data_IF_683645099896
#
_entry.id   IF_683645099896
#
_cell.length_a   1.000
_cell.length_b   1.000
_cell.length_c   1.000
_cell.angle_alpha   90.00
_cell.angle_beta   90.00
_cell.angle_gamma   90.00
#
_symmetry.space_group_name_H-M   'P 1'
#
loop_
_entity.id
_entity.type
_entity.pdbx_description
1 polymer ?
#
# COMPACT_ATOMS: atom_id res chain seq x y z
N UNK A 1 12.68 -56.46 0.43
CA UNK A 1 12.27 -55.39 -0.47
C UNK A 1 11.50 -54.69 0.59
N UNK A 2 10.29 -54.53 0.89
CA UNK A 2 9.43 -53.48 2.06
C UNK A 2 10.09 -53.41 3.33
N UNK A 3 10.96 -53.98 4.07
CA UNK A 3 11.68 -53.43 5.04
C UNK A 3 12.77 -52.75 4.89
N UNK A 4 13.49 -52.55 3.56
CA UNK A 4 14.28 -51.48 3.63
C UNK A 4 14.08 -50.20 2.86
N UNK A 5 12.29 -50.21 1.92
CA UNK A 5 11.74 -49.59 1.61
C UNK A 5 11.56 -48.62 2.90
N UNK A 6 10.47 -48.89 3.80
CA UNK A 6 9.78 -48.28 4.85
C UNK A 6 11.08 -47.66 5.73
N UNK A 7 12.41 -48.01 5.57
CA UNK A 7 13.53 -47.55 6.45
C UNK A 7 14.04 -46.09 5.53
N UNK A 8 13.91 -45.91 4.26
CA UNK A 8 14.11 -45.31 3.29
C UNK A 8 12.98 -44.27 3.49
N UNK A 9 11.20 -44.57 3.49
CA UNK A 9 10.73 -43.81 3.49
C UNK A 9 10.53 -42.95 4.87
N UNK A 10 11.05 -43.39 6.49
CA UNK A 10 11.71 -42.79 7.36
C UNK A 10 12.64 -42.20 7.51
N UNK A 11 13.60 -42.51 6.74
CA UNK A 11 14.57 -41.03 6.49
C UNK A 11 14.37 -40.02 5.86
N UNK A 12 13.70 -40.54 4.65
CA UNK A 12 13.05 -39.29 3.79
C UNK A 12 12.26 -38.17 4.64
N UNK A 13 11.33 -38.96 5.83
CA UNK A 13 10.36 -38.34 6.41
C UNK A 13 11.51 -37.35 7.43
N UNK A 14 11.95 -38.12 8.00
CA UNK A 14 13.04 -37.41 9.02
C UNK A 14 13.76 -36.22 8.51
N UNK A 15 14.09 -36.17 6.96
CA UNK A 15 14.87 -35.27 6.51
C UNK A 15 13.94 -33.80 6.45
N UNK A 16 12.85 -34.18 5.83
CA UNK A 16 12.13 -33.45 5.52
C UNK A 16 11.06 -32.49 6.84
N UNK A 17 11.12 -33.19 7.87
CA UNK A 17 10.85 -32.58 9.41
C UNK A 17 12.20 -31.92 9.62
N UNK A 18 13.31 -32.12 9.71
CA UNK A 18 14.07 -31.36 10.07
C UNK A 18 14.31 -30.22 9.12
N UNK A 19 13.86 -30.15 7.98
CA UNK A 19 14.13 -29.47 7.30
C UNK A 19 12.99 -28.23 7.15
N UNK A 20 11.99 -28.75 7.82
CA UNK A 20 10.61 -28.23 7.88
C UNK A 20 11.18 -27.10 9.30
N UNK A 21 11.23 -27.98 10.54
CA UNK A 21 11.62 -27.44 11.69
C UNK A 21 12.26 -26.03 11.59
N UNK A 22 13.64 -26.60 10.94
CA UNK A 22 14.67 -25.24 10.85
C UNK A 22 14.27 -23.95 10.09
N UNK A 23 13.39 -24.67 8.80
CA UNK A 23 12.63 -23.04 8.25
C UNK A 23 11.84 -22.63 9.18
N UNK A 24 11.26 -23.26 9.94
CA UNK A 24 10.21 -22.66 10.90
C UNK A 24 10.79 -21.38 11.62
N UNK A 25 11.83 -22.21 12.37
CA UNK A 25 12.94 -21.61 13.44
C UNK A 25 13.71 -19.91 12.63
N UNK A 26 14.20 -20.50 11.88
CA UNK A 26 14.72 -19.12 10.41
C UNK A 26 13.78 -18.06 10.32
N UNK A 27 12.58 -18.54 10.04
CA UNK A 27 11.28 -17.13 9.80
C UNK A 27 11.13 -16.99 10.70
N UNK A 28 10.57 -17.71 11.69
CA UNK A 28 10.67 -16.73 13.19
C UNK A 28 11.32 -16.29 13.91
N UNK A 29 12.75 -16.13 13.50
CA UNK A 29 14.10 -15.56 14.14
C UNK A 29 14.01 -14.56 13.29
N UNK A 30 13.66 -14.54 11.92
CA UNK A 30 13.88 -13.36 10.91
C UNK A 30 12.61 -12.64 11.36
N UNK A 31 11.53 -12.77 11.65
CA UNK A 31 10.54 -12.36 11.37
C UNK A 31 10.64 -11.22 12.77
N UNK A 32 10.99 -11.88 13.65
CA UNK A 32 11.61 -11.09 15.26
C UNK A 32 12.55 -10.41 15.48
N UNK A 33 13.58 -10.68 14.44
CA UNK A 33 14.35 -9.24 14.22
C UNK A 33 14.17 -8.35 13.37
N UNK A 34 12.85 -8.34 12.36
CA UNK A 34 12.86 -7.47 11.58
C UNK A 34 12.22 -6.44 12.66
N UNK A 35 10.83 -7.16 13.50
CA UNK A 35 10.41 -6.35 14.21
C UNK A 35 10.97 -5.48 15.22
N UNK A 36 12.48 -7.01 16.00
CA UNK A 36 13.29 -5.64 17.05
C UNK A 36 13.81 -4.23 16.06
N UNK A 37 14.42 -4.66 14.92
CA UNK A 37 15.06 -3.52 14.23
C UNK A 37 14.05 -2.41 13.91
N UNK A 38 12.88 -2.90 13.45
CA UNK A 38 11.66 -1.57 13.25
C UNK A 38 10.57 -1.82 14.01
N UNK A 39 10.63 -0.96 15.14
CA UNK A 39 10.21 -1.48 16.36
C UNK A 39 8.44 -0.42 16.38
N UNK A 40 7.19 -0.57 16.45
CA UNK A 40 5.87 -0.27 15.98
C UNK A 40 6.05 1.30 16.76
N UNK A 41 5.77 1.88 16.26
CA UNK A 41 5.98 4.02 16.35
C UNK A 41 4.34 4.41 16.37
N UNK A 42 3.72 3.81 16.13
CA UNK A 42 1.98 4.26 16.02
C UNK A 42 1.34 3.34 17.22
N UNK A 43 -0.04 3.68 17.30
CA UNK A 43 -0.84 3.13 18.48
C UNK A 43 -1.61 2.07 17.74
N UNK A 44 -1.96 1.13 18.54
CA UNK A 44 -2.92 0.21 18.00
C UNK A 44 -4.42 0.19 18.70
N UNK A 45 -5.34 0.74 17.71
CA UNK A 45 -6.81 1.23 18.05
C UNK A 45 -7.51 0.00 17.43
N UNK A 46 -8.25 -0.33 18.68
CA UNK A 46 -9.29 -1.43 18.58
C UNK A 46 -10.41 -0.56 17.86
N UNK A 47 -10.99 -1.41 16.26
CA UNK A 47 -11.94 -1.20 15.50
C UNK A 47 -13.00 -1.89 15.34
N UNK A 48 -12.95 -2.61 16.13
CA UNK A 48 -14.05 -3.83 16.27
C UNK A 48 -13.78 -4.97 16.26
N UNK A 49 -13.46 -5.31 17.56
CA UNK A 49 -12.53 -6.55 17.75
C UNK A 49 -11.32 -6.98 17.16
N UNK A 50 -10.46 -6.42 16.62
CA UNK A 50 -9.00 -6.47 16.14
C UNK A 50 -8.59 -4.90 16.26
N UNK A 51 -7.55 -4.60 16.13
CA UNK A 51 -6.92 -3.50 16.24
C UNK A 51 -5.66 -3.46 15.21
N UNK A 52 -6.29 -1.87 14.57
CA UNK A 52 -5.42 -1.19 13.57
C UNK A 52 -3.75 -0.36 14.36
N UNK A 53 -3.20 -0.39 13.26
CA UNK A 53 -2.20 0.40 13.85
C UNK A 53 -2.03 1.93 13.35
N UNK A 54 -2.00 2.97 13.80
CA UNK A 54 -1.74 4.21 13.21
C UNK A 54 -0.82 5.29 14.17
N UNK A 55 -0.28 5.95 13.09
CA UNK A 55 0.31 7.32 13.61
C UNK A 55 -0.79 8.41 13.61
N UNK A 56 -0.92 9.28 14.29
CA UNK A 56 -1.81 10.23 14.52
C UNK A 56 -0.46 12.07 14.91
N UNK A 57 -0.85 12.52 14.31
CA UNK A 57 0.17 13.84 14.15
C UNK A 57 -0.58 14.77 13.76
N UNK A 58 -1.09 15.47 15.56
CA UNK A 58 -1.95 16.52 15.40
C UNK A 58 -1.52 17.57 14.86
N UNK A 59 -2.48 18.60 14.24
CA UNK A 59 -2.15 20.05 13.77
C UNK A 59 -2.17 21.24 15.14
N UNK A 60 -1.48 22.10 15.08
CA UNK A 60 -1.92 23.27 15.83
C UNK A 60 -3.31 24.36 15.60
N UNK A 61 -3.46 24.82 16.02
CA UNK A 61 -4.70 25.71 15.90
C UNK A 61 -4.06 26.37 14.20
N UNK A 62 -2.90 26.93 14.10
CA UNK A 62 -2.44 28.11 13.11
C UNK A 62 -2.60 26.88 11.84
N UNK A 63 -2.68 25.79 11.73
CA UNK A 63 -2.87 25.11 10.59
C UNK A 63 -3.97 25.16 9.54
N UNK A 64 -3.19 25.50 8.12
CA UNK A 64 -3.83 25.59 7.00
C UNK A 64 -4.61 24.75 6.19
N UNK A 65 -4.42 23.41 6.44
CA UNK A 65 -4.97 22.33 5.69
C UNK A 65 -6.05 21.56 6.96
N UNK A 66 -6.71 20.72 5.87
CA UNK A 66 -8.22 19.85 6.67
C UNK A 66 -6.95 18.71 6.93
N UNK A 67 -7.86 17.52 7.47
CA UNK A 67 -7.25 16.06 8.17
C UNK A 67 -6.76 15.85 7.29
N UNK A 68 -5.95 14.69 6.98
CA UNK A 68 -5.37 14.12 5.45
C UNK A 68 -5.11 12.58 6.13
N UNK A 69 -5.45 11.57 5.49
CA UNK A 69 -6.17 10.22 5.77
C UNK A 69 -5.25 9.62 5.04
N UNK A 70 -3.87 8.86 4.79
CA UNK A 70 -2.21 8.24 3.94
C UNK A 70 -3.23 6.11 4.13
N UNK A 71 -3.21 6.27 2.74
CA UNK A 71 -3.49 4.47 2.52
C UNK A 71 -2.57 4.30 1.67
N UNK A 72 -1.82 3.47 2.27
CA UNK A 72 -0.17 2.84 1.89
C UNK A 72 -0.56 1.94 0.51
N UNK A 73 0.31 1.25 -0.43
CA UNK A 73 0.21 0.43 -1.56
C UNK A 73 0.39 -1.03 -1.21
N UNK A 74 0.52 -2.16 -1.83
CA UNK A 74 0.78 -3.41 -1.54
C UNK A 74 1.79 -3.40 -1.17
N UNK A 75 2.38 -4.56 -0.41
CA UNK A 75 4.15 -4.74 0.16
C UNK A 75 4.66 -3.73 1.14
N UNK A 76 4.03 -2.50 1.81
CA UNK A 76 3.55 -1.62 2.51
C UNK A 76 3.20 -1.66 3.83
N UNK A 77 3.92 -0.66 4.74
CA UNK A 77 3.12 -0.36 5.98
C UNK A 77 2.94 1.65 5.93
N UNK A 78 2.56 1.77 7.10
CA UNK A 78 2.34 3.45 7.29
C UNK A 78 3.51 4.16 7.43
N UNK A 79 5.01 3.75 7.43
CA UNK A 79 6.24 4.52 7.28
C UNK A 79 6.25 5.11 6.05
N UNK A 80 5.73 4.03 4.84
CA UNK A 80 6.33 4.60 3.40
C UNK A 80 6.09 5.99 2.68
N UNK A 81 4.50 6.01 3.53
CA UNK A 81 3.83 7.73 3.18
C UNK A 81 4.30 8.54 4.27
N UNK A 82 4.50 8.05 5.32
CA UNK A 82 5.33 9.07 6.41
C UNK A 82 6.43 9.76 6.45
N UNK A 83 7.15 8.95 5.72
CA UNK A 83 8.84 9.08 5.29
C UNK A 83 8.25 10.30 4.42
N UNK A 84 7.72 10.27 3.68
CA UNK A 84 7.44 10.93 1.99
C UNK A 84 6.93 12.30 2.26
N UNK A 85 6.26 12.25 3.22
CA UNK A 85 4.81 13.39 3.96
C UNK A 85 4.89 14.05 5.33
N UNK A 86 5.23 13.66 5.81
CA UNK A 86 5.12 14.15 7.62
C UNK A 86 6.29 15.27 7.37
N UNK A 87 7.15 15.38 7.12
CA UNK A 87 8.34 16.18 7.15
C UNK A 87 7.75 17.57 6.76
N UNK A 88 7.27 17.67 5.75
CA UNK A 88 6.69 18.90 4.69
C UNK A 88 5.40 18.86 4.96
N UNK A 89 4.31 18.68 5.85
CA UNK A 89 3.50 18.86 6.22
C UNK A 89 2.82 18.77 8.02
N UNK A 90 4.00 18.34 8.38
CA UNK A 90 3.89 18.68 9.57
C UNK A 90 3.55 20.12 9.89
N UNK A 91 2.88 20.52 11.01
CA UNK A 91 2.23 22.21 11.52
C UNK A 91 1.03 22.60 10.58
N UNK A 92 0.91 21.99 9.11
CA UNK A 92 -0.19 22.49 8.37
C UNK A 92 -1.45 21.65 8.35
N UNK A 93 -1.21 20.00 8.64
CA UNK A 93 -2.45 19.63 8.82
C UNK A 93 -2.65 18.48 10.19
N UNK A 94 -3.53 17.74 10.53
CA UNK A 94 -3.62 16.70 11.06
C UNK A 94 -3.26 15.48 9.91
N UNK A 95 -2.40 14.40 10.51
CA UNK A 95 -1.94 13.71 9.59
C UNK A 95 -2.75 12.25 10.38
N UNK A 96 -3.52 11.03 9.81
CA UNK A 96 -3.16 9.74 10.10
C UNK A 96 -2.77 9.00 9.26
N UNK A 97 -1.50 7.83 9.76
CA UNK A 97 -1.12 7.28 8.82
C UNK A 97 -1.65 5.59 9.30
N UNK A 98 -1.67 5.27 8.53
CA UNK A 98 -2.24 3.53 9.18
C UNK A 98 -1.58 2.50 8.43
N UNK A 99 -1.43 1.34 8.99
CA UNK A 99 -1.12 0.40 8.78
C UNK A 99 -2.60 -0.56 8.25
N UNK A 100 -2.97 -0.76 7.11
CA UNK A 100 -3.73 -1.26 5.95
C UNK A 100 -3.99 -3.08 7.07
N UNK A 101 -4.99 -3.43 7.46
CA UNK A 101 -5.42 -4.97 8.22
C UNK A 101 -4.21 -6.05 7.08
N UNK A 102 -4.01 -6.98 8.39
CA UNK A 102 -2.56 -7.39 8.73
C UNK A 102 -1.31 -7.18 7.78
N UNK A 103 -0.76 -5.73 7.52
CA UNK A 103 0.21 -5.12 6.99
C UNK A 103 0.57 -4.58 8.36
N UNK A 104 2.17 -4.31 8.49
CA UNK A 104 2.71 -3.13 9.57
C UNK A 104 2.22 -4.05 10.73
N UNK A 105 1.97 -3.23 11.56
CA UNK A 105 1.83 -4.04 13.23
C UNK A 105 0.04 -4.05 13.02
N UNK A 106 -0.78 -3.80 12.12
CA UNK A 106 -2.14 -4.12 12.10
C UNK A 106 -2.34 -5.27 12.41
N UNK A 107 -3.24 -5.99 13.36
CA UNK A 107 -4.05 -7.10 12.65
C UNK A 107 -4.90 -7.47 11.65
N UNK A 108 -4.74 -8.52 11.38
CA UNK A 108 -6.02 -9.07 9.79
C UNK A 108 -7.62 -8.66 9.98
N UNK A 109 -7.87 -8.94 10.92
CA UNK A 109 -9.14 -8.75 11.65
C UNK A 109 -10.09 -9.93 10.79
N UNK A 110 -10.95 -9.97 10.05
CA UNK A 110 -12.17 -10.99 9.61
C UNK A 110 -11.83 -10.95 8.42
N UNK A 111 -12.24 -12.06 7.60
CA UNK A 111 -12.07 -12.44 6.36
C UNK A 111 -12.17 -11.09 4.75
N UNK A 112 -13.17 -10.19 5.67
CA UNK A 112 -13.82 -9.08 4.97
C UNK A 112 -12.29 -8.39 4.40
N UNK A 113 -11.19 -8.16 5.17
CA UNK A 113 -10.55 -7.34 5.00
C UNK A 113 -9.41 -8.11 3.86
N UNK A 114 -9.84 -9.51 3.34
CA UNK A 114 -9.23 -9.72 1.96
C UNK A 114 -9.81 -8.50 0.88
N UNK A 115 -10.56 -8.18 1.09
CA UNK A 115 -10.87 -6.82 -0.09
C UNK A 115 -11.09 -5.31 0.23
N UNK A 116 -10.94 -4.80 -0.56
CA UNK A 116 -11.03 -3.12 -0.40
C UNK A 116 -12.00 -2.52 0.25
N UNK A 117 -13.59 -3.25 0.35
CA UNK A 117 -14.60 -2.82 1.25
C UNK A 117 -13.98 -3.03 2.02
N UNK A 118 -13.92 -3.87 2.92
CA UNK A 118 -13.60 -4.39 3.77
C UNK A 118 -12.13 -3.37 4.60
N UNK A 119 -11.38 -3.38 4.02
CA UNK A 119 -10.30 -2.38 4.34
C UNK A 119 -10.93 -1.08 4.75
N UNK A 120 -11.89 -0.40 3.53
CA UNK A 120 -12.45 0.85 3.82
C UNK A 120 -13.56 1.16 4.73
N UNK A 121 -14.14 -0.29 5.40
CA UNK A 121 -14.63 -0.04 6.68
C UNK A 121 -13.98 0.07 7.49
N UNK A 122 -12.78 -0.63 7.59
CA UNK A 122 -11.84 -0.48 9.13
C UNK A 122 -10.96 0.80 9.01
N UNK A 123 -10.93 1.22 7.68
CA UNK A 123 -10.45 2.77 7.53
C UNK A 123 -11.47 3.72 8.31
N UNK A 124 -13.05 3.37 8.19
CA UNK A 124 -13.68 4.25 8.22
C UNK A 124 -14.08 4.39 9.88
N UNK A 125 -13.73 3.01 10.36
CA UNK A 125 -13.34 2.58 12.10
C UNK A 125 -12.43 3.34 12.75
N UNK A 126 -11.41 3.13 12.19
CA UNK A 126 -10.40 3.81 12.84
C UNK A 126 -10.54 5.30 12.85
N UNK A 127 -10.90 5.99 11.56
CA UNK A 127 -11.46 7.67 11.99
C UNK A 127 -12.02 7.68 12.85
N UNK A 128 -13.21 7.23 12.80
CA UNK A 128 -14.32 7.47 13.99
C UNK A 128 -13.52 7.39 15.30
N UNK A 129 -12.64 6.40 15.77
CA UNK A 129 -11.99 6.09 17.01
C UNK A 129 -11.13 7.43 17.08
N UNK A 130 -10.56 7.85 16.18
CA UNK A 130 -9.90 9.04 16.49
C UNK A 130 -10.68 10.54 16.16
N UNK A 131 -12.06 10.18 16.36
CA UNK A 131 -12.51 11.19 15.82
C UNK A 131 -12.31 12.50 15.05
N UNK A 132 -12.24 11.85 13.87
CA UNK A 132 -12.04 12.15 12.63
C UNK A 132 -13.21 11.70 11.48
N UNK A 133 -13.96 13.10 11.43
CA UNK A 133 -15.62 13.16 10.40
C UNK A 133 -15.21 13.36 9.29
N UNK A 134 -14.18 14.25 8.82
CA UNK A 134 -14.26 14.13 7.13
C UNK A 134 -12.25 14.45 7.28
N UNK A 135 -12.04 14.07 5.72
CA UNK A 135 -10.64 14.44 5.79
C UNK A 135 -10.14 14.20 3.77
N UNK A 136 -9.31 14.70 3.77
CA UNK A 136 -8.52 14.42 2.13
C UNK A 136 -8.02 13.21 2.14
N UNK A 137 -8.58 11.97 1.62
CA UNK A 137 -7.76 10.69 1.48
C UNK A 137 -6.92 10.61 0.39
N UNK A 138 -5.39 10.42 0.80
CA UNK A 138 -4.12 9.92 -0.37
C UNK A 138 -4.10 8.60 -0.27
N UNK A 139 -3.88 8.05 -1.16
CA UNK A 139 -3.59 6.31 -1.44
C UNK A 139 -2.91 6.75 -2.62
N UNK A 140 -1.75 5.52 -2.66
CA UNK A 140 -0.98 5.07 -3.39
C UNK A 140 -1.47 3.56 -3.57
N UNK A 141 -0.93 3.16 -5.01
CA UNK A 141 -1.18 2.06 -5.24
C UNK A 141 -2.84 1.22 -5.46
N UNK A 142 -2.39 0.02 -4.73
CA UNK A 142 -3.34 -0.93 -4.21
C UNK A 142 -4.32 0.26 -3.18
N UNK A 143 -3.79 0.82 -2.54
CA UNK A 143 -4.74 1.84 -1.71
C UNK A 143 -5.43 2.57 -2.04
N UNK A 144 -5.27 3.38 -3.71
CA UNK A 144 -6.36 3.22 -4.26
C UNK A 144 -7.43 2.55 -5.04
N UNK A 145 -7.49 1.17 -4.78
CA UNK A 145 -9.09 0.36 -5.06
C UNK A 145 -9.72 0.98 -3.91
N UNK A 146 -8.84 0.85 -2.29
CA UNK A 146 -9.61 1.10 -0.64
C UNK A 146 -10.05 2.52 -1.05
N UNK A 147 -9.41 3.51 -1.52
CA UNK A 147 -9.45 4.80 -1.76
C UNK A 147 -10.66 5.12 -2.51
N UNK A 148 -10.95 4.66 -3.32
CA UNK A 148 -12.21 4.65 -4.62
C UNK A 148 -13.68 4.32 -3.70
N UNK A 149 -13.33 2.80 -3.06
CA UNK A 149 -14.34 2.05 -2.08
C UNK A 149 -14.64 3.10 -1.00
N UNK A 150 -13.79 3.52 -0.71
CA UNK A 150 -14.17 4.73 0.65
C UNK A 150 -14.90 5.78 0.40
N UNK A 151 -14.37 6.32 -0.76
CA UNK A 151 -15.32 7.57 -0.94
C UNK A 151 -16.83 6.66 -2.02
N UNK A 152 -16.96 5.46 -2.87
CA UNK A 152 -18.38 5.04 -2.87
C UNK A 152 -19.53 4.43 -1.13
N UNK A 153 -18.65 4.20 -0.23
CA UNK A 153 -19.03 3.84 0.75
C UNK A 153 -19.26 4.87 1.85
N UNK A 154 -18.18 5.34 2.32
CA UNK A 154 -18.43 6.69 3.27
C UNK A 154 -17.99 8.16 2.85
N UNK A 155 -18.98 8.55 1.71
CA UNK A 155 -19.16 9.65 1.15
C UNK A 155 -19.10 11.21 1.78
N UNK A 156 -20.12 10.81 2.68
CA UNK A 156 -19.37 11.90 4.32
C UNK A 156 -18.17 12.30 4.59
N UNK A 157 -17.48 11.26 4.54
CA UNK A 157 -16.23 11.06 5.35
C UNK A 157 -14.92 11.85 4.64
N UNK A 158 -15.44 11.88 3.10
CA UNK A 158 -14.24 12.39 2.50
C UNK A 158 -14.35 14.10 1.93
N UNK A 159 -13.34 14.46 2.32
CA UNK A 159 -13.18 16.06 1.71
C UNK A 159 -12.69 16.19 -0.06
N UNK A 160 -11.81 15.33 -0.28
CA UNK A 160 -11.21 15.36 -1.36
C UNK A 160 -10.27 14.00 -1.35
N UNK A 161 -9.85 13.65 -2.55
CA UNK A 161 -8.80 12.75 -3.10
C UNK A 161 -7.66 12.53 -3.78
N UNK A 162 -6.85 12.49 -3.36
CA UNK A 162 -5.37 12.16 -4.04
C UNK A 162 -5.23 10.37 -4.35
N UNK A 163 -5.09 10.31 -5.21
CA UNK A 163 -4.53 8.98 -6.08
C UNK A 163 -3.15 9.38 -6.75
N UNK A 164 -2.16 8.47 -6.09
CA UNK A 164 -0.62 8.31 -6.47
C UNK A 164 -0.83 6.63 -7.02
N UNK A 165 -0.81 7.34 -8.48
CA UNK A 165 -0.27 5.61 -9.05
C UNK A 165 -1.15 4.48 -9.10
N UNK A 166 -2.86 5.08 -8.73
CA UNK A 166 -3.85 3.76 -8.45
C UNK A 166 -4.24 2.84 -9.21
N UNK A 167 -3.86 1.75 -8.45
CA UNK A 167 -4.45 0.39 -8.87
C UNK A 167 -5.86 0.11 -8.98
N UNK A 168 -6.99 0.79 -9.82
CA UNK A 168 -8.46 1.21 -9.52
C UNK A 168 -9.26 0.11 -10.67
N UNK A 169 -8.90 -0.41 -12.02
CA UNK A 169 -9.60 -0.58 -12.99
C UNK A 169 -8.95 -2.66 -13.37
N UNK A 170 -10.07 -3.33 -13.71
CA UNK A 170 -9.56 -4.58 -14.59
C UNK A 170 -8.39 -4.59 -15.41
N UNK A 171 -7.28 -5.28 -15.37
CA UNK A 171 -6.34 -5.48 -15.99
C UNK A 171 -6.53 -6.76 -16.61
N UNK A 172 -5.73 -6.79 -18.43
CA UNK A 172 -5.52 -8.23 -18.82
C UNK A 172 -4.25 -8.78 -18.28
N UNK A 173 -3.87 -10.02 -18.20
CA UNK A 173 -3.23 -11.15 -17.65
C UNK A 173 -3.44 -11.32 -16.58
N UNK A 174 -2.69 -11.85 -15.26
CA UNK A 174 -2.56 -12.24 -13.96
C UNK A 174 -2.03 -11.47 -12.96
N UNK A 175 -1.12 -11.80 -12.16
CA UNK A 175 -0.77 -11.49 -11.11
C UNK A 175 0.81 -12.37 -10.95
N UNK A 176 1.48 -12.03 -9.92
CA UNK A 176 2.64 -12.31 -10.14
C UNK A 176 2.62 -14.39 -9.49
N UNK A 177 2.89 -15.76 -10.33
CA UNK A 177 2.45 -16.47 -9.98
C UNK A 177 2.81 -16.79 -8.17
N UNK A 178 3.76 -16.07 -7.62
CA UNK A 178 3.84 -16.38 -6.27
C UNK A 178 2.75 -16.41 -4.91
N UNK A 179 1.75 -15.03 -5.44
CA UNK A 179 0.90 -14.93 -4.81
C UNK A 179 -0.45 -15.43 -5.09
N UNK A 180 -0.07 -16.29 -6.70
CA UNK A 180 -1.30 -17.23 -6.76
C UNK A 180 -0.88 -18.21 -5.92
N UNK A 181 -0.01 -18.72 -5.46
CA UNK A 181 0.54 -19.70 -5.17
C UNK A 181 0.38 -19.70 -3.19
N UNK A 182 0.44 -18.45 -3.10
CA UNK A 182 0.65 -18.58 -1.77
C UNK A 182 -0.73 -18.09 -0.93
N UNK A 183 -1.91 -17.81 -1.92
CA UNK A 183 -3.35 -17.77 -1.51
C UNK A 183 -3.69 -19.38 -1.23
N UNK A 184 -3.44 -20.10 -1.54
CA UNK A 184 -3.53 -21.77 -1.24
C UNK A 184 -3.56 -21.98 0.06
N UNK A 185 -4.82 -22.53 0.77
CA UNK A 185 -4.35 -22.73 2.41
C UNK A 185 -2.90 -22.94 3.29
N UNK A 186 -2.79 -24.27 2.59
CA UNK A 186 -1.50 -25.21 3.23
C UNK A 186 -0.37 -24.89 2.15
N UNK A 187 -0.35 -24.88 1.20
CA UNK A 187 0.70 -24.81 0.21
C UNK A 187 1.03 -23.40 0.15
N UNK A 188 0.21 -22.10 0.64
CA UNK A 188 0.50 -21.07 0.68
C UNK A 188 1.24 -20.78 1.83
N UNK A 189 0.53 -21.35 3.14
CA UNK A 189 1.35 -21.13 4.65
C UNK A 189 2.56 -21.63 4.44
N UNK A 190 2.80 -23.01 4.10
CA UNK A 190 4.68 -23.43 3.36
C UNK A 190 4.88 -22.45 2.38
N UNK A 191 4.63 -21.65 1.78
CA UNK A 191 5.50 -20.63 0.98
C UNK A 191 5.65 -19.68 1.53
N UNK A 192 4.56 -19.13 2.14
CA UNK A 192 4.83 -17.60 2.79
C UNK A 192 6.05 -17.88 4.22
N UNK A 193 6.02 -19.28 5.08
CA UNK A 193 6.98 -19.13 6.32
C UNK A 193 8.17 -19.78 5.49
N UNK A 194 8.35 -20.45 4.35
CA UNK A 194 9.95 -21.21 4.40
C UNK A 194 10.72 -20.26 3.42
N UNK A 195 9.53 -20.06 2.48
CA UNK A 195 10.22 -19.82 1.03
C UNK A 195 10.61 -18.03 0.82
N UNK A 196 9.02 -17.42 1.39
CA UNK A 196 9.12 -16.01 1.30
C UNK A 196 10.03 -15.12 2.00
N UNK A 197 10.27 -14.81 3.11
CA UNK A 197 11.38 -14.30 4.13
C UNK A 197 12.70 -14.66 3.13
N UNK A 198 13.35 -15.74 3.29
CA UNK A 198 14.74 -15.48 2.18
C UNK A 198 14.80 -14.90 1.19
N UNK A 199 14.27 -15.38 0.00
CA UNK A 199 13.49 -14.53 -1.08
C UNK A 199 13.19 -13.54 -1.30
N UNK A 200 12.18 -12.80 -0.16
CA UNK A 200 12.34 -11.70 0.18
C UNK A 200 13.34 -10.68 0.64
N UNK A 201 14.31 -11.43 1.23
CA UNK A 201 15.40 -10.64 1.48
C UNK A 201 16.70 -10.48 0.86
N UNK A 202 16.88 -11.74 -0.15
CA UNK A 202 17.52 -11.75 -1.27
C UNK A 202 17.36 -10.60 -2.34
N UNK A 203 15.70 -10.03 -2.53
CA UNK A 203 15.20 -9.50 -3.78
C UNK A 203 14.77 -8.06 -3.23
N UNK A 204 15.18 -7.57 -1.75
CA UNK A 204 14.06 -6.08 -1.23
C UNK A 204 14.75 -5.22 -1.95
N UNK A 205 16.11 -4.98 -2.12
CA UNK A 205 17.04 -4.15 -2.50
C UNK A 205 16.35 -3.78 -4.45
N UNK A 206 16.62 -5.26 -4.92
CA UNK A 206 16.24 -4.86 -6.86
C UNK A 206 14.50 -5.28 -6.60
N UNK A 207 13.72 -5.05 -5.77
CA UNK A 207 12.29 -4.86 -5.89
C UNK A 207 12.00 -3.70 -5.73
N UNK A 208 12.57 -2.91 -4.59
CA UNK A 208 12.39 -1.45 -4.50
C UNK A 208 12.57 -0.57 -5.18
N UNK A 209 13.89 -1.29 -5.84
CA UNK A 209 14.72 -0.31 -7.26
C UNK A 209 13.82 -0.41 -8.56
N UNK A 210 13.08 -1.79 -8.87
CA UNK A 210 12.05 -1.80 -9.59
C UNK A 210 10.59 -0.77 -9.90
N UNK A 211 10.25 -0.94 -9.03
CA UNK A 211 8.84 -0.27 -8.17
C UNK A 211 9.72 1.55 -8.97
N UNK A 212 10.61 1.81 -8.07
CA UNK A 212 11.12 3.21 -8.61
C UNK A 212 11.36 3.36 -10.04
N UNK A 213 11.50 2.31 -10.82
CA UNK A 213 12.29 2.86 -12.12
C UNK A 213 11.25 3.31 -12.76
N UNK A 214 11.80 4.44 -13.76
CA UNK A 214 13.09 4.88 -14.46
C UNK A 214 13.68 5.74 -13.31
N UNK A 215 12.85 6.30 -12.54
CA UNK A 215 13.29 7.10 -11.56
C UNK A 215 14.26 5.89 -10.35
N UNK A 216 15.21 7.18 -9.96
CA UNK A 216 16.02 6.57 -8.58
C UNK A 216 15.37 6.30 -7.27
N UNK A 217 15.44 5.04 -6.50
CA UNK A 217 15.19 5.01 -5.24
C UNK A 217 15.99 5.78 -4.35
N UNK A 218 15.37 6.54 -3.37
CA UNK A 218 16.03 7.21 -2.35
C UNK A 218 16.86 6.34 -1.46
N UNK A 219 18.60 6.85 -1.16
CA UNK A 219 19.24 6.49 -0.27
C UNK A 219 17.96 6.23 1.48
N UNK A 220 18.41 4.88 2.21
CA UNK A 220 18.08 4.77 3.17
C UNK A 220 16.49 4.20 3.24
N UNK A 221 15.79 3.98 2.23
CA UNK A 221 14.16 4.00 1.56
C UNK A 221 13.81 2.54 2.21
N UNK A 222 14.83 1.56 2.09
CA UNK A 222 14.25 0.16 2.96
C UNK A 222 14.11 0.34 4.28
N UNK A 223 15.33 0.65 4.83
CA UNK A 223 15.64 1.00 6.42
C UNK A 223 14.41 1.93 7.08
N UNK A 224 14.24 3.13 6.33
CA UNK A 224 13.24 4.12 7.54
C UNK A 224 11.76 4.11 6.74
N UNK A 225 11.63 3.15 5.52
CA UNK A 225 10.53 2.73 5.18
C UNK A 225 10.17 1.36 6.54
N UNK A 226 10.87 0.57 6.63
CA UNK A 226 10.82 -0.64 7.65
C UNK A 226 10.13 -1.69 6.45
N UNK A 227 10.58 -1.52 4.93
CA UNK A 227 10.24 -2.68 4.08
C UNK A 227 10.24 -3.53 4.23
N UNK A 228 11.25 -3.98 5.38
CA UNK A 228 11.42 -5.74 5.90
C UNK A 228 10.13 -6.44 6.27
N UNK A 229 9.36 -5.29 7.08
CA UNK A 229 7.96 -6.11 7.44
C UNK A 229 7.03 -6.54 7.01
N UNK A 230 7.32 -6.55 5.57
CA UNK A 230 6.63 -6.95 4.32
C UNK A 230 7.35 -8.47 3.72
N UNK A 231 7.71 -8.90 4.46
CA UNK A 231 7.89 -10.07 4.29
C UNK A 231 8.40 -11.22 5.24
N UNK A 232 7.66 -10.51 6.24
CA UNK A 232 7.00 -11.29 7.15
C UNK A 232 6.36 -12.30 7.29
N UNK A 233 6.13 -13.50 7.27
CA UNK A 233 4.97 -14.83 6.62
C UNK A 233 4.16 -13.82 6.78
N UNK A 234 3.10 -13.94 7.90
CA UNK A 234 1.71 -13.37 7.46
C UNK A 234 1.59 -11.91 7.06
N UNK A 235 2.43 -11.00 7.06
CA UNK A 235 2.51 -10.16 6.10
C UNK A 235 2.40 -10.43 4.47
N UNK A 236 3.53 -11.07 3.99
CA UNK A 236 3.62 -11.20 3.23
C UNK A 236 2.39 -12.04 2.54
N UNK A 237 1.83 -13.22 3.40
CA UNK A 237 0.66 -14.08 2.76
C UNK A 237 -0.17 -13.19 2.82
N UNK A 238 -0.85 -12.17 3.49
CA UNK A 238 -2.25 -11.40 3.41
C UNK A 238 -2.46 -10.76 2.62
N UNK A 239 -0.99 -10.03 1.95
CA UNK A 239 -0.57 -9.11 1.21
C UNK A 239 -0.60 -9.99 -0.34
N UNK A 240 -0.19 -10.93 -0.31
CA UNK A 240 -0.70 -11.72 -1.30
C UNK A 240 -1.73 -12.34 -1.83
N UNK A 241 -2.77 -12.56 -0.70
CA UNK A 241 -4.38 -12.83 -0.53
C UNK A 241 -5.13 -11.30 -1.37
N UNK A 242 -4.94 -10.22 -0.77
CA UNK A 242 -5.54 -8.81 -0.80
C UNK A 242 -4.64 -8.87 -2.40
N UNK A 243 -4.42 -8.89 -3.04
CA UNK A 243 -3.72 -9.22 -4.34
C UNK A 243 -4.11 -9.75 -5.32
N UNK A 244 -3.96 -11.14 -5.16
CA UNK A 244 -5.32 -12.25 -5.48
C UNK A 244 -6.54 -12.01 -5.77
N UNK A 245 -7.15 -11.27 -4.76
CA UNK A 245 -8.27 -10.83 -4.89
C UNK A 245 -8.91 -9.50 -5.51
N UNK A 246 -7.54 -8.47 -5.86
CA UNK A 246 -7.80 -7.32 -6.39
C UNK A 246 -8.55 -7.34 -7.58
N UNK A 247 -8.02 -8.49 -8.90
CA UNK A 247 -8.66 -8.20 -10.09
C UNK A 247 -9.90 -8.12 -10.27
N UNK A 248 -10.86 -9.04 -9.42
CA UNK A 248 -12.36 -9.82 -9.58
C UNK A 248 -12.83 -8.45 -8.31
N UNK A 249 -12.71 -8.16 -7.90
CA UNK A 249 -12.96 -7.01 -6.86
C UNK A 249 -13.28 -5.44 -8.16
N UNK A 250 -12.24 -5.41 -8.50
CA UNK A 250 -12.39 -4.00 -9.37
C UNK A 250 -13.11 -4.51 -10.20
N UNK A 251 -13.42 -5.62 -11.18
CA UNK A 251 -14.20 -6.08 -12.26
C UNK A 251 -15.87 -5.88 -11.87
N UNK A 252 -15.84 -5.74 -10.56
CA UNK A 252 -17.50 -5.57 -9.64
C UNK A 252 -17.40 -4.43 -8.92
N UNK A 253 -16.58 -3.31 -8.87
CA UNK A 253 -16.89 -2.12 -8.19
C UNK A 253 -16.66 -0.92 -9.21
N UNK A 254 -15.22 -1.30 -10.01
CA UNK A 254 -15.01 0.09 -10.93
C UNK A 254 -16.04 0.83 -11.93
N UNK A 255 -17.45 -0.23 -12.40
CA UNK A 255 -18.10 0.48 -12.71
C UNK A 255 -19.07 1.57 -12.35
N UNK A 256 -19.32 1.78 -10.72
CA UNK A 256 -19.43 2.27 -9.90
C UNK A 256 -18.64 3.93 -9.70
N UNK A 257 -17.38 3.91 -10.39
CA UNK A 257 -16.65 4.80 -9.86
C UNK A 257 -17.22 6.26 -10.57
N UNK A 258 -18.17 6.53 -11.39
CA UNK A 258 -19.14 7.67 -11.99
C UNK A 258 -19.60 8.09 -10.59
N UNK A 259 -20.08 7.62 -9.69
CA UNK A 259 -20.71 7.58 -8.36
C UNK A 259 -19.95 8.82 -7.58
N UNK A 260 -18.64 8.78 -7.52
CA UNK A 260 -17.93 9.55 -7.08
C UNK A 260 -18.14 10.84 -6.93
N UNK A 261 -18.35 11.48 -5.93
CA UNK A 261 -18.48 13.46 -6.60
C UNK A 261 -17.15 14.16 -5.68
N UNK A 262 -16.56 13.45 -4.74
CA UNK A 262 -15.40 14.11 -4.26
C UNK A 262 -14.35 15.11 -5.31
N UNK A 263 -14.40 15.94 -4.89
CA UNK A 263 -13.23 16.35 -5.61
C UNK A 263 -11.62 15.24 -5.89
N UNK A 264 -11.65 15.46 -6.94
CA UNK A 264 -10.34 14.02 -6.77
C UNK A 264 -9.32 14.87 -8.21
N UNK A 265 -7.81 14.20 -7.49
CA UNK A 265 -6.74 14.57 -8.12
C UNK A 265 -5.79 13.10 -8.65
N UNK A 266 -5.41 12.76 -9.52
CA UNK A 266 -4.74 12.02 -9.69
C UNK A 266 -3.62 12.26 -10.65
N UNK A 267 -2.16 11.86 -9.76
CA UNK A 267 -0.62 12.10 -10.40
C UNK A 267 -0.50 10.25 -10.57
N UNK A 268 0.06 10.55 -11.97
CA UNK A 268 0.67 9.16 -12.75
C UNK A 268 1.52 9.15 -13.07
N UNK A 269 2.50 8.46 -13.08
CA UNK A 269 4.03 8.23 -14.19
C UNK A 269 4.11 7.84 -15.72
N UNK A 270 3.92 8.53 -16.67
CA UNK A 270 3.60 7.53 -17.76
C UNK A 270 4.90 6.56 -18.20
N UNK A 271 5.82 6.04 -17.33
CA UNK A 271 6.68 5.20 -16.77
C UNK A 271 6.72 3.80 -16.11
N UNK A 272 5.07 4.26 -15.71
CA UNK A 272 5.43 3.11 -14.21
C UNK A 272 4.32 1.94 -15.21
N UNK A 273 5.27 0.54 -15.00
CA UNK A 273 5.06 -0.44 -15.73
C UNK A 273 4.66 -1.09 -14.08
N UNK A 274 4.57 -0.88 -12.95
CA UNK A 274 3.67 -1.89 -12.26
C UNK A 274 2.30 -1.63 -12.28
N UNK A 275 2.00 -0.32 -12.25
CA UNK A 275 0.46 0.07 -12.49
C UNK A 275 0.12 0.73 -13.87
N UNK A 276 -0.69 0.19 -14.80
CA UNK A 276 -0.03 0.64 -16.33
C UNK A 276 -1.12 1.89 -15.87
N UNK A 277 -0.79 3.03 -16.30
CA UNK A 277 -1.62 4.33 -16.37
C UNK A 277 -3.15 4.01 -16.94
N UNK A 278 -2.64 4.04 -18.28
CA UNK A 278 -3.87 3.34 -19.49
C UNK A 278 -5.02 2.65 -19.07
N UNK A 279 -4.74 1.79 -17.91
CA UNK A 279 -5.66 1.30 -17.75
C UNK A 279 -6.35 1.87 -16.17
N UNK A 280 -5.29 2.04 -15.55
CA UNK A 280 -5.87 2.68 -14.14
C UNK A 280 -6.63 3.98 -14.01
N UNK A 281 -5.06 4.83 -14.70
CA UNK A 281 -5.20 6.16 -13.83
C UNK A 281 -6.37 7.38 -14.80
N UNK A 282 -6.21 6.46 -16.28
CA UNK A 282 -6.78 7.32 -17.23
C UNK A 282 -8.27 7.12 -17.15
N UNK A 283 -8.40 5.56 -16.69
CA UNK A 283 -10.08 5.59 -16.97
C UNK A 283 -10.49 5.75 -15.51
N UNK A 284 -10.24 5.72 -14.72
CA UNK A 284 -10.32 6.15 -12.90
C UNK A 284 -11.03 8.09 -13.46
N UNK A 285 -9.89 8.33 -14.28
CA UNK A 285 -10.43 10.23 -14.91
C UNK A 285 -11.37 9.84 -15.33
N UNK A 286 -11.68 9.36 -16.12
CA UNK A 286 -13.49 9.29 -17.00
C UNK A 286 -14.13 8.96 -16.37
N UNK A 287 -13.76 7.78 -14.99
CA UNK A 287 -15.51 7.64 -14.68
C UNK A 287 -15.45 8.57 -13.54
N UNK A 288 -14.53 9.51 -12.49
CA UNK A 288 -14.93 10.35 -12.25
C UNK A 288 -15.02 11.96 -12.54
N UNK A 289 -16.12 12.25 -12.81
CA UNK A 289 -16.23 13.54 -13.39
C UNK A 289 -16.00 14.95 -12.94
N UNK A 290 -15.00 15.46 -13.45
CA UNK A 290 -14.25 16.89 -12.68
C UNK A 290 -12.89 16.43 -11.85
N UNK A 291 -12.51 15.27 -12.19
CA UNK A 291 -11.34 14.74 -11.66
C UNK A 291 -10.07 15.96 -12.32
N UNK A 292 -9.29 15.84 -11.95
CA UNK A 292 -7.68 16.24 -12.26
C UNK A 292 -6.84 15.34 -12.58
N UNK A 293 -5.97 14.77 -13.91
CA UNK A 293 -5.31 14.07 -14.07
C UNK A 293 -4.04 14.88 -14.48
N UNK A 294 -2.70 14.69 -13.49
CA UNK A 294 -1.53 15.14 -13.85
C UNK A 294 -0.65 13.49 -14.25
N UNK A 295 -0.38 13.19 -15.70
CA UNK A 295 0.30 12.46 -15.83
C UNK A 295 1.42 12.56 -16.51
N UNK A 296 2.62 12.58 -15.52
CA UNK A 296 3.88 13.42 -15.49
C UNK A 296 4.71 12.06 -16.18
N UNK A 297 5.83 12.80 -17.49
CA UNK A 297 6.42 12.46 -18.60
C UNK A 297 7.75 11.47 -17.28
N UNK A 298 8.24 10.35 -17.90
CA UNK A 298 9.27 9.83 -17.24
C UNK A 298 9.33 9.33 -15.87
N UNK A 299 8.28 9.45 -15.01
CA UNK A 299 8.10 8.95 -13.76
C UNK A 299 7.23 7.79 -13.61
N UNK A 300 8.21 6.61 -12.55
CA UNK A 300 7.52 5.72 -12.30
C UNK A 300 6.46 5.34 -11.43
N UNK A 301 6.44 4.45 -10.51
CA UNK A 301 5.54 4.20 -9.92
C UNK A 301 5.49 5.12 -8.23
N UNK A 302 6.32 5.80 -7.67
CA UNK A 302 6.28 6.33 -7.19
C UNK A 302 6.07 7.77 -6.92
N UNK A 303 5.00 8.35 -7.43
CA UNK A 303 5.01 9.74 -7.31
C UNK A 303 5.05 9.99 -5.98
N UNK A 304 4.37 9.74 -4.84
CA UNK A 304 4.74 9.82 -3.43
C UNK A 304 5.95 10.24 -3.22
N UNK A 305 7.36 9.79 -3.63
CA UNK A 305 8.51 10.50 -3.59
C UNK A 305 8.97 10.78 -4.73
N UNK A 306 8.86 10.98 -5.94
CA UNK A 306 9.53 11.53 -6.99
C UNK A 306 9.20 12.77 -7.39
N UNK A 307 7.74 13.13 -7.05
CA UNK A 307 6.83 14.50 -7.05
C UNK A 307 5.80 15.08 -6.09
N UNK A 308 7.02 14.32 -4.84
CA UNK A 308 5.69 14.81 -3.17
C UNK A 308 5.45 16.61 -3.10
N UNK A 309 6.30 17.09 -3.78
CA UNK A 309 5.43 18.77 -3.73
C UNK A 309 4.59 18.83 -4.74
N UNK A 310 4.44 17.75 -5.96
CA UNK A 310 3.41 18.20 -6.58
C UNK A 310 1.75 17.69 -6.18
N UNK A 311 2.36 16.42 -5.17
CA UNK A 311 1.25 16.07 -4.56
C UNK A 311 0.81 16.43 -2.98
N UNK A 312 1.39 17.55 -2.49
CA UNK A 312 1.49 18.89 -2.02
C UNK A 312 0.54 19.62 -2.06
N UNK A 313 0.76 20.17 -3.35
CA UNK A 313 0.49 21.10 -3.97
C UNK A 313 -1.08 20.82 -4.60
N UNK A 314 -1.45 19.41 -5.56
CA UNK A 314 -2.42 18.40 -5.30
C UNK A 314 -3.63 18.64 -3.83
N UNK A 315 -2.35 18.31 -2.91
CA UNK A 315 -3.39 18.31 -1.69
C UNK A 315 -4.27 19.74 -0.94
N UNK A 316 -3.51 20.73 -1.46
CA UNK A 316 -3.60 22.60 -0.95
C UNK A 316 -4.92 22.71 -2.28
N UNK A 317 -4.99 22.32 -3.49
CA UNK A 317 -6.03 22.52 -4.15
C UNK A 317 -7.43 21.71 -3.74
N UNK A 318 -7.25 20.43 -3.91
CA UNK A 318 -7.85 19.52 -2.70
C UNK A 318 -8.76 20.30 -1.23
N UNK A 319 -7.84 21.20 -0.72
CA UNK A 319 -8.25 22.01 0.51
C UNK A 319 -8.97 23.59 -0.26
N UNK A 320 -8.36 24.03 -0.99
CA UNK A 320 -9.71 25.29 -1.94
C UNK A 320 -7.82 26.57 -2.07
N UNK A 321 -7.31 25.68 -2.21
CA UNK A 321 -6.04 26.84 -2.44
C UNK A 321 -6.16 26.38 -3.60
N UNK A 322 -5.81 28.10 -4.51
CA UNK A 322 -5.50 28.15 -5.55
C UNK A 322 -3.90 27.52 -6.41
N UNK A 323 -3.56 26.79 -7.19
CA UNK A 323 -2.52 25.89 -7.41
C UNK A 323 -2.32 26.36 -9.27
N UNK A 324 -1.57 26.48 -9.68
CA UNK A 324 -1.40 25.78 -10.87
C UNK A 324 -0.97 24.63 -11.23
N UNK A 325 -1.77 23.72 -10.83
CA UNK A 325 -1.00 22.00 -11.35
C UNK A 325 -0.01 21.48 -12.39
N UNK A 326 -0.47 22.22 -13.44
CA UNK A 326 -0.29 22.03 -14.94
C UNK A 326 1.42 22.35 -14.69
N UNK A 327 1.68 23.97 -14.45
CA UNK A 327 2.59 24.75 -14.44
C UNK A 327 3.75 23.58 -13.43
N UNK A 328 3.24 23.10 -12.19
CA UNK A 328 3.82 22.53 -11.38
C UNK A 328 4.18 21.03 -11.70
N UNK A 329 3.76 20.13 -12.50
CA UNK A 329 3.52 19.08 -13.46
C UNK A 329 4.75 19.33 -14.43
N UNK A 330 4.95 20.50 -14.86
CA UNK A 330 5.61 20.85 -16.14
C UNK A 330 7.42 21.01 -15.51
N UNK A 331 7.28 21.76 -14.33
CA UNK A 331 8.53 21.53 -13.84
C UNK A 331 9.03 20.58 -12.83
N UNK A 332 8.41 19.50 -12.75
CA UNK A 332 8.47 18.39 -12.36
C UNK A 332 9.08 17.40 -12.83
N UNK A 333 8.47 17.41 -14.30
CA UNK A 333 9.10 17.05 -15.52
C UNK A 333 10.77 17.40 -15.84
N UNK A 334 10.61 17.95 -15.54
CA UNK A 334 11.94 19.32 -16.38
C UNK A 334 13.44 18.77 -15.02
N UNK A 335 12.53 18.55 -13.77
CA UNK A 335 13.88 18.22 -12.96
C UNK A 335 13.96 16.52 -13.23
N UNK A 336 12.63 15.99 -13.42
CA UNK A 336 13.06 14.20 -13.52
C UNK A 336 13.67 14.17 -14.75
N UNK A 337 13.58 14.73 -15.72
CA UNK A 337 14.61 14.81 -17.24
C UNK A 337 16.32 14.98 -16.63
N UNK A 338 16.74 15.81 -15.72
CA UNK A 338 18.03 16.22 -15.34
C UNK A 338 18.96 14.93 -14.22
N UNK A 339 17.73 14.06 -13.78
CA UNK A 339 18.65 13.15 -12.82
C UNK A 339 18.37 11.65 -13.77
N UNK A 340 19.30 11.52 -14.38
CA UNK A 340 19.67 10.26 -14.77
C UNK A 340 21.02 9.84 -14.70
#
# INVERSE_FOLDING_TARGET
MYFAFRKIMLFIASICLAALVTGLGFSSYQAAAFEKNNPNIGERIDVGGYRMNSVYVPRPKTADLPTLVFIHGASANLRDQMVAFRSKLEGRADMLFLDRPGLGFSDRGGPQNAYPDGQADAIAALMKKRGIKKAIIISHSFGGAIAATFALNHRDMVAGLLFLSPATHPWPGGIEWYYTATKTPVLGWLFATLIAPPAGLASIDKATKSVFAPNLRPDGYIEETAAYLAIRPNAFRYNAIDIGNLLEYVKRVSPRYKEIKAPTVIITGDADRVVLPEIHSLQLHEDIAGSTLLRIHNLGHKPDYIVTDLAIAAIETLAGKKRDLNKLAAQAEERIAVVK
#
